data_IF_595605116192
#
_entry.id   IF_595605116192
#
_cell.length_a   1.000
_cell.length_b   1.000
_cell.length_c   1.000
_cell.angle_alpha   90.00
_cell.angle_beta   90.00
_cell.angle_gamma   90.00
#
_symmetry.space_group_name_H-M   'P 1'
#
loop_
_entity.id
_entity.type
_entity.pdbx_description
1 polymer ?
#
# COMPACT_ATOMS: atom_id res chain seq x y z
N UNK A 1 10.23 21.99 19.67
CA UNK A 1 9.32 21.00 19.53
C UNK A 1 8.82 20.93 17.49
N UNK A 2 9.39 19.86 17.01
CA UNK A 2 9.36 20.28 15.47
C UNK A 2 7.65 19.53 15.16
N UNK A 3 7.30 20.90 14.71
CA UNK A 3 5.83 20.38 13.63
C UNK A 3 6.05 19.70 12.85
N UNK A 4 5.81 18.50 12.54
CA UNK A 4 5.50 17.28 11.46
C UNK A 4 4.89 18.07 10.21
N UNK A 5 5.72 18.45 9.39
CA UNK A 5 5.29 19.35 8.06
C UNK A 5 4.00 18.82 7.44
N UNK A 6 3.71 19.36 7.05
CA UNK A 6 2.57 18.68 6.04
C UNK A 6 2.86 17.67 5.01
N UNK A 7 2.85 16.68 5.17
CA UNK A 7 3.87 15.65 4.06
C UNK A 7 2.75 15.85 2.89
N UNK A 8 3.24 16.29 1.69
CA UNK A 8 2.60 16.60 0.45
C UNK A 8 1.61 15.07 0.32
N UNK A 9 0.03 14.93 0.08
CA UNK A 9 0.20 14.12 -0.18
C UNK A 9 0.27 13.56 -1.62
N UNK A 10 0.89 12.38 -1.49
CA UNK A 10 1.67 11.25 -2.55
C UNK A 10 0.22 10.85 -2.98
N UNK A 11 0.28 10.24 -4.11
CA UNK A 11 -0.73 9.35 -4.32
C UNK A 11 -0.89 8.16 -3.49
N UNK A 12 -2.18 7.76 -3.41
CA UNK A 12 -2.86 6.29 -2.53
C UNK A 12 -2.30 5.36 -3.12
N UNK A 13 -0.61 4.76 -3.03
CA UNK A 13 -0.17 3.52 -3.34
C UNK A 13 -0.58 2.35 -2.24
N UNK A 14 -0.80 1.39 -2.18
CA UNK A 14 -1.45 0.09 -1.62
C UNK A 14 -0.01 -0.11 -0.63
N UNK A 15 1.13 -0.51 -1.03
CA UNK A 15 2.35 -0.34 -0.35
C UNK A 15 2.77 1.39 0.59
N UNK A 16 2.90 1.32 2.38
CA UNK A 16 3.56 2.20 2.68
C UNK A 16 4.84 2.55 2.78
N UNK A 17 5.51 1.66 1.69
CA UNK A 17 6.87 1.20 1.75
C UNK A 17 7.95 2.63 0.80
N UNK A 18 8.41 3.40 1.49
CA UNK A 18 8.96 4.34 0.95
C UNK A 18 10.55 4.11 0.14
N UNK A 19 10.38 4.52 -1.05
CA UNK A 19 11.49 3.60 -2.54
C UNK A 19 11.03 2.20 -2.90
N UNK A 20 9.80 1.51 -2.48
CA UNK A 20 9.54 0.12 -3.08
C UNK A 20 10.09 -0.05 -4.60
N UNK A 21 9.51 0.88 -5.16
CA UNK A 21 9.74 0.70 -6.40
C UNK A 21 11.30 0.71 -7.01
N UNK A 22 12.13 1.72 -6.37
CA UNK A 22 13.64 1.33 -6.36
C UNK A 22 14.41 0.03 -5.47
N UNK A 23 13.32 -0.45 -4.93
CA UNK A 23 14.20 -1.75 -3.99
C UNK A 23 13.80 -2.68 -5.31
N UNK A 24 12.56 -2.86 -5.91
CA UNK A 24 12.02 -3.85 -6.70
C UNK A 24 13.11 -3.33 -7.82
N UNK A 25 13.59 -2.42 -8.39
CA UNK A 25 14.20 -2.93 -9.38
C UNK A 25 15.78 -2.95 -9.03
N UNK A 26 15.90 -2.50 -7.85
CA UNK A 26 17.35 -3.26 -7.48
C UNK A 26 17.17 -4.85 -7.25
N UNK A 27 16.50 -5.42 -6.70
CA UNK A 27 16.40 -7.05 -6.71
C UNK A 27 16.50 -7.54 -8.31
N UNK A 28 15.52 -7.01 -8.97
CA UNK A 28 15.50 -7.43 -10.42
C UNK A 28 16.69 -7.45 -11.12
N UNK A 29 17.17 -5.66 -11.17
CA UNK A 29 18.64 -6.01 -11.90
C UNK A 29 19.64 -6.86 -11.39
N UNK A 30 19.42 -7.08 -10.04
CA UNK A 30 20.58 -8.03 -9.86
C UNK A 30 20.28 -9.86 -9.92
N UNK A 31 19.17 -9.90 -9.92
CA UNK A 31 18.66 -11.20 -10.44
C UNK A 31 18.84 -11.32 -11.99
N UNK A 32 18.32 -10.39 -12.53
CA UNK A 32 18.85 -10.35 -13.94
C UNK A 32 20.34 -10.34 -14.54
N UNK A 33 21.18 -9.26 -14.12
CA UNK A 33 22.71 -9.44 -14.27
C UNK A 33 23.84 -9.74 -13.13
N UNK A 34 23.41 -10.20 -12.22
CA UNK A 34 24.38 -10.68 -11.43
C UNK A 34 24.91 -9.42 -10.65
N UNK A 35 24.84 -8.42 -11.08
CA UNK A 35 25.37 -7.32 -9.97
C UNK A 35 25.18 -6.55 -8.75
N UNK A 36 25.82 -6.72 -7.81
CA UNK A 36 26.22 -7.24 -6.23
C UNK A 36 24.96 -5.41 -6.18
N UNK A 37 24.26 -5.68 -5.17
CA UNK A 37 23.26 -5.24 -4.43
C UNK A 37 23.75 -4.26 -4.01
N UNK A 38 25.48 -3.81 -3.50
CA UNK A 38 26.09 -2.74 -2.54
C UNK A 38 25.84 -1.64 -4.23
N UNK A 39 26.41 -2.03 -5.36
CA UNK A 39 26.74 -0.99 -6.45
C UNK A 39 25.12 -0.20 -7.40
N UNK A 40 24.20 -1.32 -6.95
CA UNK A 40 23.09 -0.97 -7.24
C UNK A 40 22.47 -0.27 -6.17
N UNK A 41 22.54 0.08 -4.95
CA UNK A 41 22.17 1.13 -4.17
C UNK A 41 22.73 2.15 -4.38
N UNK A 42 24.10 2.32 -4.49
CA UNK A 42 24.82 3.09 -4.45
C UNK A 42 24.61 4.34 -5.72
N UNK A 43 24.18 3.04 -7.01
CA UNK A 43 23.85 3.77 -8.49
C UNK A 43 22.14 4.68 -7.61
N UNK A 44 21.59 3.83 -7.27
CA UNK A 44 20.04 4.30 -6.58
C UNK A 44 19.97 5.20 -5.87
N UNK A 45 21.06 5.82 -4.81
CA UNK A 45 21.22 6.95 -3.80
C UNK A 45 20.48 6.22 -2.73
N UNK A 46 20.28 4.85 -2.30
CA UNK A 46 19.56 4.53 -1.16
C UNK A 46 20.72 3.60 -0.51
N UNK A 47 20.56 4.16 0.88
CA UNK A 47 21.50 3.55 1.75
C UNK A 47 21.17 1.67 1.43
N UNK A 48 22.60 0.80 1.42
CA UNK A 48 22.23 -0.54 1.52
C UNK A 48 21.94 -1.04 2.62
N UNK A 49 21.76 -0.31 3.92
CA UNK A 49 21.21 -0.92 4.67
C UNK A 49 19.28 -0.68 4.90
N UNK A 50 19.13 0.30 4.50
CA UNK A 50 17.49 0.27 3.88
C UNK A 50 17.16 -0.77 3.28
N UNK A 51 17.53 -0.91 2.06
CA UNK A 51 17.14 -1.96 1.23
C UNK A 51 17.34 -3.50 1.86
N UNK A 52 18.25 -4.06 2.82
CA UNK A 52 18.21 -5.25 3.54
C UNK A 52 16.90 -4.96 4.67
N UNK A 53 16.90 -3.65 5.03
CA UNK A 53 15.78 -3.51 6.08
C UNK A 53 14.38 -3.69 5.45
N UNK A 54 14.20 -3.28 4.08
CA UNK A 54 12.89 -3.38 3.03
C UNK A 54 12.89 -5.63 2.83
N UNK A 55 13.85 -5.26 2.35
CA UNK A 55 14.14 -7.43 2.09
C UNK A 55 13.53 -8.23 3.31
N UNK A 56 14.20 -7.68 4.24
CA UNK A 56 13.51 -8.27 5.45
C UNK A 56 12.45 -7.92 7.17
N UNK A 57 11.61 -6.87 5.91
CA UNK A 57 10.82 -6.33 6.47
C UNK A 57 9.11 -7.31 6.64
N UNK A 58 8.81 -7.41 7.58
CA UNK A 58 7.22 -8.28 8.42
C UNK A 58 6.60 -7.33 7.68
N UNK A 59 4.98 -7.66 7.31
CA UNK A 59 4.53 -6.82 7.01
C UNK A 59 3.34 -6.61 8.40
N UNK A 60 3.02 -4.92 8.77
CA UNK A 60 2.43 -4.55 9.98
C UNK A 60 0.69 -5.14 9.89
N UNK A 61 0.57 -5.07 11.42
CA UNK A 61 -1.26 -5.63 11.47
C UNK A 61 -1.69 -5.02 10.66
N UNK A 62 -1.43 -3.66 10.00
CA UNK A 62 -2.33 -2.63 9.07
C UNK A 62 -2.60 -3.14 7.40
N UNK A 63 -1.07 -3.65 7.23
CA UNK A 63 -1.41 -3.94 5.86
C UNK A 63 -1.62 -5.16 5.81
N UNK A 64 -1.55 -6.30 6.65
CA UNK A 64 -2.24 -7.40 6.78
C UNK A 64 -3.47 -7.11 6.24
N UNK A 65 -4.21 -6.30 7.50
CA UNK A 65 -5.61 -6.05 7.58
C UNK A 65 -6.19 -5.45 6.22
N UNK A 66 -5.34 -4.21 5.87
CA UNK A 66 -5.84 -3.87 4.27
C UNK A 66 -5.64 -4.56 3.40
N UNK A 67 -4.90 -5.55 3.03
CA UNK A 67 -4.54 -6.93 2.26
C UNK A 67 -5.82 -7.90 2.37
N UNK A 68 -6.42 -7.61 3.30
CA UNK A 68 -7.75 -8.56 3.76
C UNK A 68 -8.73 -7.89 3.15
N UNK A 69 -9.09 -6.37 3.43
CA UNK A 69 -10.25 -5.36 3.25
C UNK A 69 -9.74 -5.24 1.77
N UNK A 70 -8.60 -5.40 1.09
CA UNK A 70 -9.36 -4.85 -0.27
C UNK A 70 -9.73 -6.57 -1.43
N UNK A 71 -9.95 -7.47 -1.08
CA UNK A 71 -10.69 -8.04 -2.03
C UNK A 71 -12.06 -7.95 -1.53
N UNK A 72 -12.36 -7.67 -0.18
CA UNK A 72 -14.04 -7.47 0.44
C UNK A 72 -14.36 -6.15 -0.43
N UNK A 73 -13.73 -5.56 -0.15
CA UNK A 73 -14.25 -4.05 -1.29
C UNK A 73 -14.27 -4.16 -2.74
N UNK A 74 -13.68 -5.29 -3.57
CA UNK A 74 -13.49 -5.41 -4.80
C UNK A 74 -14.96 -5.71 -4.86
N UNK A 75 -14.81 -6.86 -3.91
CA UNK A 75 -16.40 -7.78 -4.25
C UNK A 75 -17.63 -7.39 -4.11
N UNK A 76 -17.52 -6.54 -3.21
CA UNK A 76 -18.96 -5.95 -2.43
C UNK A 76 -19.15 -4.81 -3.71
N UNK A 77 -17.85 -3.97 -4.54
CA UNK A 77 -18.43 -3.17 -5.72
C UNK A 77 -18.91 -3.69 -7.29
N UNK A 78 -17.98 -4.42 -7.21
CA UNK A 78 -18.57 -5.79 -8.15
C UNK A 78 -19.89 -5.83 -8.42
N UNK A 79 -20.37 -6.67 -6.89
CA UNK A 79 -21.79 -7.31 -6.31
C UNK A 79 -23.42 -6.18 -7.12
N UNK A 80 -22.72 -4.58 -6.49
CA UNK A 80 -23.23 -4.03 -7.02
C UNK A 80 -23.38 -3.02 -8.12
N UNK A 81 -22.59 -3.46 -8.71
CA UNK A 81 -22.37 -2.78 -10.37
C UNK A 81 -21.53 -1.65 -10.62
N UNK A 82 -20.53 -1.37 -9.06
CA UNK A 82 -19.95 -0.30 -8.65
C UNK A 82 -20.86 1.19 -8.43
N UNK A 83 -22.36 0.47 -8.21
CA UNK A 83 -22.46 1.76 -7.61
C UNK A 83 -22.17 2.41 -6.14
N UNK A 84 -21.55 1.34 -5.39
CA UNK A 84 -21.14 1.64 -4.04
C UNK A 84 -20.52 2.63 -3.96
N UNK A 85 -20.59 3.93 -3.36
CA UNK A 85 -19.51 4.82 -2.80
C UNK A 85 -18.77 4.18 -1.70
N UNK A 86 -17.98 5.35 -0.81
CA UNK A 86 -17.30 4.38 -0.03
C UNK A 86 -17.69 4.92 1.11
N UNK A 87 -18.53 5.61 1.38
CA UNK A 87 -19.66 6.10 2.41
C UNK A 87 -20.56 4.44 2.69
N UNK A 88 -21.60 4.18 1.54
CA UNK A 88 -22.47 2.78 1.45
C UNK A 88 -21.52 1.53 1.63
N UNK A 89 -20.08 1.76 1.29
CA UNK A 89 -19.55 0.44 1.38
C UNK A 89 -18.51 0.30 2.57
N UNK A 90 -18.30 1.55 3.79
CA UNK A 90 -18.35 1.38 5.07
C UNK A 90 -19.23 0.95 5.51
N UNK A 91 -20.26 1.13 5.60
CA UNK A 91 -22.08 0.69 6.23
C UNK A 91 -21.54 -1.37 5.83
N UNK A 92 -21.98 -1.40 4.76
CA UNK A 92 -21.83 -2.80 4.33
C UNK A 92 -20.93 -3.55 4.90
N UNK A 93 -19.68 -3.35 4.54
CA UNK A 93 -18.60 -4.02 5.02
C UNK A 93 -18.75 -4.19 6.77
N UNK A 94 -19.20 -3.10 7.33
CA UNK A 94 -19.30 -3.10 9.17
C UNK A 94 -20.23 -3.94 9.27
N UNK A 95 -21.48 -4.27 8.56
CA UNK A 95 -22.58 -5.06 9.21
C UNK A 95 -22.18 -6.24 8.91
N UNK A 96 -21.73 -6.83 7.24
CA UNK A 96 -21.35 -8.20 7.00
C UNK A 96 -20.58 -9.02 7.94
N UNK A 97 -19.25 -7.90 8.87
CA UNK A 97 -18.56 -8.44 9.08
C UNK A 97 -18.42 -8.48 10.38
N UNK A 98 -17.65 -9.23 10.81
CA UNK A 98 -17.00 -9.12 12.68
C UNK A 98 -15.98 -7.93 13.34
N UNK A 99 -15.36 -7.08 12.03
CA UNK A 99 -14.66 -5.76 12.35
C UNK A 99 -15.24 -4.41 11.96
N UNK A 100 -14.85 -3.56 12.49
CA UNK A 100 -15.26 -2.26 12.41
C UNK A 100 -14.64 -1.66 11.71
N UNK A 101 -14.37 -0.31 10.29
CA UNK A 101 -13.56 0.14 9.99
C UNK A 101 -13.97 1.38 9.78
N UNK A 102 -12.89 2.54 9.41
CA UNK A 102 -13.61 4.26 9.28
C UNK A 102 -13.58 4.35 7.83
N UNK A 103 -14.65 5.06 7.98
CA UNK A 103 -15.09 5.35 6.56
C UNK A 103 -13.60 6.16 5.60
N UNK A 104 -12.74 6.57 6.18
CA UNK A 104 -11.44 7.43 5.68
C UNK A 104 -10.30 6.30 5.58
N UNK A 105 -10.23 5.23 5.86
CA UNK A 105 -10.04 3.92 5.31
C UNK A 105 -10.02 3.39 4.37
N UNK A 106 -11.08 2.90 3.96
CA UNK A 106 -12.44 2.51 2.78
C UNK A 106 -12.12 3.23 1.55
N UNK A 107 -11.97 5.07 1.91
CA UNK A 107 -12.41 5.51 0.62
C UNK A 107 -10.82 5.91 0.07
N UNK A 108 -9.42 5.40 1.11
CA UNK A 108 -7.89 5.41 0.48
C UNK A 108 -7.95 4.70 -0.06
N UNK A 109 -8.40 3.11 0.31
CA UNK A 109 -8.35 1.83 -0.76
C UNK A 109 -9.39 1.87 -1.88
N UNK A 110 -10.00 2.48 -2.04
CA UNK A 110 -11.13 2.61 -3.06
C UNK A 110 -10.35 3.23 -3.91
N UNK A 111 -9.76 4.49 -3.62
CA UNK A 111 -8.95 5.25 -4.45
C UNK A 111 -7.51 4.67 -4.85
N UNK A 112 -6.75 3.97 -4.04
CA UNK A 112 -5.58 2.67 -4.78
C UNK A 112 -6.35 1.83 -5.98
N UNK A 113 -7.63 1.22 -5.48
CA UNK A 113 -8.14 0.30 -6.83
C UNK A 113 -8.77 1.45 -7.58
N UNK A 114 -8.69 2.84 -7.97
CA UNK A 114 -9.15 3.36 -9.25
C UNK A 114 -10.93 3.41 -8.85
N UNK A 115 -11.77 2.70 -7.66
CA UNK A 115 -13.03 2.38 -8.02
C UNK A 115 -13.78 3.80 -7.30
N UNK A 116 -13.03 5.00 -7.27
CA UNK A 116 -14.28 6.54 -6.68
C UNK A 116 -12.70 7.48 -7.46
N UNK A 117 -14.03 8.05 -8.52
CA UNK A 117 -13.34 9.78 -9.20
C UNK A 117 -13.71 10.74 -8.12
#
# INVERSE_FOLDING_TARGET
>A
MLKKTRRDRKEAVLSQIQNETNYLAIQETHDETGCPISELCVFAGIPRSSYYKWLNRKESKNELFNGQLLPLIKEAYEEKNGILGYRQMTIKLNRENAFHVNQKRIYRLMQILGLTI
#
